data_IF_559106240087
#
_entry.id   IF_559106240087
#
_cell.length_a   1.000
_cell.length_b   1.000
_cell.length_c   1.000
_cell.angle_alpha   90.00
_cell.angle_beta   90.00
_cell.angle_gamma   90.00
#
_symmetry.space_group_name_H-M   'P 1'
#
loop_
_entity.id
_entity.type
_entity.pdbx_description
1 polymer ?
#
# COMPACT_ATOMS: atom_id res chain seq x y z
N UNK A 1 4.23 12.38 -14.53
CA UNK A 1 4.73 12.70 -13.05
C UNK A 1 3.56 13.29 -12.52
N UNK A 2 2.93 12.83 -12.66
CA UNK A 2 1.97 12.61 -11.43
C UNK A 2 0.59 11.93 -10.51
N UNK A 3 1.13 10.80 -11.38
CA UNK A 3 0.45 9.52 -10.69
C UNK A 3 1.16 8.45 -9.58
N UNK A 4 2.93 8.78 -10.40
CA UNK A 4 3.82 7.89 -9.36
C UNK A 4 3.95 9.40 -7.72
N UNK A 5 3.75 10.70 -8.37
CA UNK A 5 4.10 11.85 -6.69
C UNK A 5 2.25 11.31 -6.46
N UNK A 6 1.27 11.21 -6.76
CA UNK A 6 0.36 10.62 -5.59
C UNK A 6 0.25 9.65 -5.48
N UNK A 7 1.19 8.31 -5.53
CA UNK A 7 1.22 6.58 -5.59
C UNK A 7 2.13 7.14 -3.79
N UNK A 8 3.12 7.90 -3.92
CA UNK A 8 4.13 8.22 -2.66
C UNK A 8 3.54 9.35 -1.56
N UNK A 9 2.38 10.19 -2.00
CA UNK A 9 1.79 10.99 -1.06
C UNK A 9 0.98 10.16 -0.44
N UNK A 10 0.23 9.31 -1.23
CA UNK A 10 -0.70 8.61 -0.81
C UNK A 10 -0.07 7.64 0.34
N UNK A 11 0.71 6.83 -0.16
CA UNK A 11 1.71 5.90 0.77
C UNK A 11 2.39 6.42 2.01
N UNK A 12 2.94 7.75 2.34
CA UNK A 12 2.79 8.87 3.01
C UNK A 12 1.94 8.96 4.35
N UNK A 13 0.58 9.10 3.64
CA UNK A 13 -0.53 9.05 4.62
C UNK A 13 -1.20 7.71 5.52
N UNK A 14 -0.73 7.00 4.58
CA UNK A 14 -1.07 5.60 4.98
C UNK A 14 -0.13 4.98 6.08
N UNK A 15 1.40 5.34 6.04
CA UNK A 15 2.07 5.48 7.13
C UNK A 15 1.77 6.27 8.32
N UNK A 16 1.25 7.59 8.35
CA UNK A 16 1.13 8.27 9.28
C UNK A 16 -0.26 7.96 10.13
N UNK A 17 -0.90 7.41 9.27
CA UNK A 17 -2.15 6.44 9.63
C UNK A 17 -1.79 5.38 10.85
N UNK A 18 -1.14 4.95 10.37
CA UNK A 18 -0.74 3.47 10.83
C UNK A 18 0.41 3.51 12.10
N UNK A 19 0.93 4.48 12.17
CA UNK A 19 2.04 4.91 13.40
C UNK A 19 0.87 5.69 14.45
N UNK A 20 -0.31 6.77 14.04
CA UNK A 20 -1.32 6.58 14.63
C UNK A 20 -1.53 5.56 15.66
N UNK A 21 -1.80 4.19 15.31
CA UNK A 21 -2.70 3.08 15.59
C UNK A 21 -1.61 2.36 16.36
N UNK A 22 -0.53 2.45 15.97
CA UNK A 22 0.85 2.02 16.95
C UNK A 22 0.77 2.75 18.55
N UNK A 23 0.62 4.56 17.95
CA UNK A 23 1.00 4.88 19.43
C UNK A 23 -0.40 4.72 20.33
N UNK A 24 -1.40 5.00 19.77
CA UNK A 24 -3.24 4.32 20.37
C UNK A 24 -2.16 3.04 21.18
N UNK A 25 -2.07 2.30 20.21
CA UNK A 25 -2.10 0.60 21.30
C UNK A 25 -1.14 1.04 22.25
N UNK A 26 0.02 1.35 22.46
CA UNK A 26 1.50 1.79 23.27
C UNK A 26 0.53 2.48 24.20
N UNK A 27 -0.42 3.65 24.34
CA UNK A 27 -0.95 4.26 25.27
C UNK A 27 -1.95 3.64 26.02
N UNK A 28 -2.37 2.45 24.82
CA UNK A 28 -2.95 1.70 25.86
C UNK A 28 -3.12 0.35 26.59
N UNK A 29 -1.66 0.06 26.29
CA UNK A 29 -1.14 -1.16 26.52
C UNK A 29 -1.89 -2.61 25.36
N UNK A 30 -2.38 -1.94 24.80
CA UNK A 30 -2.69 -2.77 23.87
C UNK A 30 -1.78 -3.96 23.42
N UNK A 31 -1.44 -5.41 23.38
CA UNK A 31 0.01 -5.45 22.84
C UNK A 31 -0.75 -6.10 21.44
N UNK A 32 -1.90 -6.55 21.53
CA UNK A 32 -2.49 -6.86 20.19
C UNK A 32 -2.09 -6.30 18.92
N UNK A 33 -2.86 -5.33 19.08
CA UNK A 33 -2.87 -3.85 18.59
C UNK A 33 -2.09 -3.70 18.08
N UNK A 34 -0.41 -3.32 19.00
CA UNK A 34 0.61 -3.19 18.92
C UNK A 34 1.13 -3.83 17.72
N UNK A 35 1.13 -5.41 17.95
CA UNK A 35 1.82 -6.39 17.13
C UNK A 35 1.23 -6.16 15.58
N UNK A 36 -0.25 -5.91 15.59
CA UNK A 36 -0.87 -5.83 14.13
C UNK A 36 -0.52 -4.63 13.63
N UNK A 37 -0.42 -3.40 14.19
CA UNK A 37 0.54 -2.21 13.39
C UNK A 37 1.31 -2.27 12.77
N UNK A 38 2.25 -3.38 14.14
CA UNK A 38 4.28 -2.98 13.53
C UNK A 38 4.03 -4.01 12.52
N UNK A 39 3.34 -4.99 12.51
CA UNK A 39 3.08 -6.29 10.81
C UNK A 39 2.71 -5.03 9.52
N UNK A 40 2.19 -4.65 10.02
CA UNK A 40 1.16 -4.02 9.02
C UNK A 40 2.38 -3.03 8.31
N UNK A 41 2.94 -1.96 9.13
CA UNK A 41 4.29 -1.12 8.74
C UNK A 41 4.80 -1.48 7.84
N UNK A 42 5.36 -2.85 8.54
CA UNK A 42 6.93 -3.74 8.07
C UNK A 42 6.24 -4.37 6.57
N UNK A 43 4.88 -5.01 6.35
CA UNK A 43 4.28 -5.35 5.21
C UNK A 43 4.38 -3.98 4.30
N UNK A 44 3.92 -2.87 4.45
CA UNK A 44 4.07 -1.88 3.69
C UNK A 44 5.19 -1.07 3.09
N UNK A 45 6.28 -1.29 4.26
CA UNK A 45 7.63 -0.77 3.98
C UNK A 45 8.47 -1.37 2.98
N UNK A 46 8.01 -2.96 2.91
CA UNK A 46 9.02 -4.27 2.16
C UNK A 46 8.20 -3.77 0.78
N UNK A 47 6.68 -3.82 0.50
CA UNK A 47 6.07 -3.18 -1.13
C UNK A 47 6.76 -1.97 -1.47
N UNK A 48 6.70 -2.65 -3.02
CA UNK A 48 7.60 -1.53 -4.01
C UNK A 48 6.30 -0.90 -4.27
N UNK A 49 6.51 0.47 -4.62
CA UNK A 49 5.40 1.91 -4.80
C UNK A 49 5.56 1.50 -6.22
N UNK A 50 6.30 1.19 -7.10
CA UNK A 50 6.29 0.68 -8.72
C UNK A 50 5.15 -0.80 -8.77
N UNK A 51 5.41 -1.54 -7.86
CA UNK A 51 4.26 -2.49 -8.10
C UNK A 51 3.32 -2.48 -8.49
N UNK A 52 2.52 -1.52 -7.86
CA UNK A 52 1.11 -1.02 -8.22
C UNK A 52 1.10 0.15 -9.64
N UNK A 53 2.26 0.51 -10.18
CA UNK A 53 2.41 0.88 -11.39
C UNK A 53 2.50 0.00 -12.07
N UNK A 54 3.18 -0.94 -12.25
CA UNK A 54 3.31 -1.46 -13.38
C UNK A 54 2.05 -2.26 -13.28
N UNK A 55 0.81 -2.58 -12.30
CA UNK A 55 -0.15 -2.80 -12.55
C UNK A 55 -1.14 -2.36 -13.18
N UNK A 56 -1.22 -0.80 -13.21
CA UNK A 56 -2.03 0.05 -13.84
C UNK A 56 -1.19 0.21 -15.53
N UNK A 57 0.11 -0.21 -15.58
CA UNK A 57 0.44 -0.32 -16.98
C UNK A 57 0.06 -1.43 -17.49
N UNK A 58 0.01 -1.82 -17.14
CA UNK A 58 -0.22 -3.94 -17.26
C UNK A 58 -1.62 -4.19 -17.76
N UNK A 59 -2.76 -3.27 -16.72
CA UNK A 59 -4.26 -3.24 -17.00
C UNK A 59 -3.95 -2.39 -18.37
N UNK A 60 -3.69 -1.04 -18.28
CA UNK A 60 -3.80 -0.29 -19.33
C UNK A 60 -3.90 -1.51 -21.30
N UNK A 61 -2.31 -2.05 -20.98
CA UNK A 61 -2.09 -2.71 -22.01
C UNK A 61 -2.42 -3.86 -22.33
N UNK A 62 -3.45 -4.11 -21.09
CA UNK A 62 -4.55 -5.17 -21.56
C UNK A 62 -5.60 -4.65 -22.08
N UNK A 63 -5.96 -3.53 -21.69
CA UNK A 63 -7.48 -3.15 -22.47
C UNK A 63 -7.06 -2.89 -24.06
N UNK A 64 -6.07 -2.51 -23.91
CA UNK A 64 -5.55 -1.84 -25.44
C UNK A 64 -5.19 -3.28 -26.84
N UNK A 65 -5.33 -4.59 -25.60
CA UNK A 65 -5.28 -5.51 -26.92
C UNK A 65 -7.03 -6.58 -26.34
N UNK A 66 -7.38 -6.85 -28.10
CA UNK A 66 -8.71 -7.39 -27.78
C UNK A 66 -8.78 -9.00 -27.28
N UNK A 67 -7.50 -9.35 -27.62
CA UNK A 67 -7.22 -10.91 -26.92
C UNK A 67 -6.85 -11.07 -25.96
N UNK A 68 -6.90 -10.11 -24.90
CA UNK A 68 -6.46 -9.93 -23.43
C UNK A 68 -7.17 -11.22 -22.93
N UNK A 69 -6.65 -12.27 -22.15
CA UNK A 69 -7.59 -13.32 -21.84
C UNK A 69 -7.38 -12.95 -20.15
N UNK A 70 -8.58 -12.97 -18.96
CA UNK A 70 -8.45 -12.26 -18.35
C UNK A 70 -8.73 -13.87 -17.42
N UNK A 71 -7.36 -14.40 -16.26
CA UNK A 71 -7.52 -15.19 -15.47
C UNK A 71 -7.56 -15.19 -14.28
N UNK A 72 -8.98 -14.60 -13.26
CA UNK A 72 -9.65 -14.38 -12.08
C UNK A 72 -9.22 -15.45 -10.86
#
# INVERSE_FOLDING_TARGET
MGYLEKTFDERKDIFKQQFKVVDDALAKGNIQQLALGLDSINKLATSSPFKDLASIENVGNALDNPNTVWEF
#
